data_IF_152776183376
#
_entry.id   IF_152776183376
#
_cell.length_a   1.000
_cell.length_b   1.000
_cell.length_c   1.000
_cell.angle_alpha   90.00
_cell.angle_beta   90.00
_cell.angle_gamma   90.00
#
_symmetry.space_group_name_H-M   'P 1'
#
loop_
_entity.id
_entity.type
_entity.pdbx_description
1 polymer ?
#
# COMPACT_ATOMS: atom_id res chain seq x y z
N UNK A 1 -4.57 30.54 3.82
CA UNK A 1 -3.11 29.52 3.16
C UNK A 1 -3.53 29.49 1.54
N UNK A 2 -2.66 29.91 0.34
CA UNK A 2 -3.14 29.27 -0.54
C UNK A 2 -2.99 28.04 -0.91
N UNK A 3 -3.89 27.36 -1.28
CA UNK A 3 -3.74 26.00 -1.55
C UNK A 3 -3.42 25.91 -3.94
N UNK A 4 -2.40 26.08 -3.60
CA UNK A 4 -1.38 25.76 -4.44
C UNK A 4 -1.72 24.10 -4.98
N UNK A 5 -1.97 23.87 -6.41
CA UNK A 5 -2.35 22.83 -6.82
C UNK A 5 -0.56 21.94 -6.69
N UNK A 6 -0.44 20.76 -6.38
CA UNK A 6 0.77 20.00 -6.22
C UNK A 6 1.29 19.69 -7.88
N UNK A 7 2.42 19.97 -7.88
CA UNK A 7 3.17 19.79 -9.37
C UNK A 7 3.35 18.61 -9.93
N UNK A 8 3.22 18.71 -11.50
CA UNK A 8 3.70 17.35 -12.04
C UNK A 8 4.65 16.17 -11.31
N UNK A 9 5.68 16.88 -10.84
CA UNK A 9 6.87 15.97 -10.31
C UNK A 9 6.07 15.72 -9.13
N UNK A 10 5.32 16.36 -7.76
CA UNK A 10 4.68 15.53 -6.72
C UNK A 10 3.47 14.73 -7.13
N UNK A 11 2.97 14.86 -7.87
CA UNK A 11 2.04 13.52 -8.10
C UNK A 11 2.40 12.28 -9.05
N UNK A 12 3.45 12.77 -9.43
CA UNK A 12 4.43 11.74 -10.14
C UNK A 12 5.17 11.08 -9.08
N UNK A 13 5.78 11.29 -8.48
CA UNK A 13 5.96 10.72 -7.31
C UNK A 13 5.61 10.08 -6.38
N UNK A 14 3.79 10.44 -5.70
CA UNK A 14 2.83 9.78 -5.39
C UNK A 14 2.53 8.26 -6.05
N UNK A 15 2.15 8.56 -7.29
CA UNK A 15 2.29 7.57 -8.30
C UNK A 15 3.52 6.77 -8.33
N UNK A 16 4.94 6.78 -8.65
CA UNK A 16 5.98 6.29 -8.52
C UNK A 16 6.12 5.25 -7.12
N UNK A 17 5.28 5.78 -5.94
CA UNK A 17 5.77 5.09 -5.09
C UNK A 17 4.14 3.96 -4.33
N UNK A 18 3.16 4.29 -4.62
CA UNK A 18 1.82 3.93 -4.17
C UNK A 18 1.94 2.45 -5.52
N UNK A 19 2.28 2.96 -6.50
CA UNK A 19 1.97 1.60 -7.75
C UNK A 19 2.90 1.03 -8.23
N UNK A 20 4.00 1.63 -7.78
CA UNK A 20 5.50 0.78 -7.86
C UNK A 20 6.70 0.08 -7.05
N UNK A 21 7.24 1.40 -6.48
CA UNK A 21 8.56 1.24 -5.38
C UNK A 21 7.84 0.40 -3.75
N UNK A 22 7.03 1.20 -3.45
CA UNK A 22 6.75 0.44 -1.71
C UNK A 22 5.79 -0.85 -2.24
N UNK A 23 4.97 -1.15 -3.09
CA UNK A 23 4.22 -2.34 -3.45
C UNK A 23 5.35 -3.74 -4.42
N UNK A 24 6.54 -2.90 -5.02
CA UNK A 24 7.36 -4.24 -5.37
C UNK A 24 8.28 -4.86 -3.97
N UNK A 25 8.38 -3.55 -2.94
CA UNK A 25 9.08 -4.27 -2.24
C UNK A 25 8.65 -4.88 -0.86
N UNK A 26 6.90 -4.77 -0.98
CA UNK A 26 5.94 -5.47 -0.52
C UNK A 26 6.01 -6.54 -0.34
N UNK A 27 5.90 -7.14 -2.00
CA UNK A 27 6.05 -8.48 -2.71
C UNK A 27 7.50 -8.99 -2.57
N UNK A 28 8.67 -8.75 -2.68
CA UNK A 28 9.76 -8.87 -2.45
C UNK A 28 10.74 -9.46 -0.83
N UNK A 29 9.40 -8.68 0.37
CA UNK A 29 9.26 -8.94 1.41
C UNK A 29 8.89 -10.40 1.68
N UNK A 30 7.59 -10.30 0.97
CA UNK A 30 6.52 -11.55 1.09
C UNK A 30 7.37 -12.62 0.31
N UNK A 31 7.84 -12.98 -0.73
CA UNK A 31 8.66 -13.64 -1.83
C UNK A 31 9.11 -15.09 -0.86
N UNK A 32 9.99 -14.99 -0.24
CA UNK A 32 10.55 -16.05 0.33
C UNK A 32 9.56 -16.85 1.29
N UNK A 33 8.56 -16.36 1.69
CA UNK A 33 7.28 -16.59 2.84
C UNK A 33 6.97 -18.14 1.76
N UNK A 34 6.39 -19.31 2.86
CA UNK A 34 5.12 -20.05 2.13
C UNK A 34 3.67 -20.10 2.68
N UNK A 35 2.91 -21.27 2.57
CA UNK A 35 1.61 -20.40 2.65
C UNK A 35 1.50 -20.44 4.46
N UNK A 36 2.58 -21.30 5.54
CA UNK A 36 2.39 -21.85 6.79
C UNK A 36 3.08 -20.35 7.08
N UNK A 37 4.43 -19.58 6.63
CA UNK A 37 5.23 -19.15 7.07
C UNK A 37 5.23 -17.77 7.00
N UNK A 38 4.67 -17.01 5.82
CA UNK A 38 3.89 -15.75 5.36
C UNK A 38 2.42 -14.98 7.15
N UNK A 39 2.31 -16.38 7.88
CA UNK A 39 1.80 -15.92 9.09
C UNK A 39 2.58 -16.07 10.41
N UNK A 40 3.87 -16.28 10.41
CA UNK A 40 4.59 -16.19 11.03
C UNK A 40 4.48 -15.17 12.23
N UNK A 41 4.69 -15.14 13.46
CA UNK A 41 4.78 -14.09 14.73
C UNK A 41 5.97 -14.12 15.40
N UNK A 42 6.97 -13.34 15.33
CA UNK A 42 8.10 -13.10 16.02
C UNK A 42 7.90 -13.40 17.87
N UNK A 43 6.90 -12.58 17.99
CA UNK A 43 6.07 -12.17 19.69
C UNK A 43 4.54 -11.77 19.48
N UNK A 44 4.06 -12.23 20.58
CA UNK A 44 2.81 -11.96 20.60
C UNK A 44 2.57 -10.28 20.54
N UNK A 45 1.20 -10.06 19.82
CA UNK A 45 1.23 -8.39 19.48
C UNK A 45 1.90 -7.41 18.49
N UNK A 46 2.72 -8.78 17.88
CA UNK A 46 3.36 -8.70 16.07
C UNK A 46 2.55 -9.20 15.05
N UNK A 47 2.20 -8.17 14.22
CA UNK A 47 1.66 -8.93 13.33
C UNK A 47 2.19 -9.48 11.93
N UNK A 48 1.93 -10.40 11.44
CA UNK A 48 2.56 -11.22 10.75
C UNK A 48 2.69 -10.31 9.22
N UNK A 49 3.38 -10.77 8.04
CA UNK A 49 3.20 -10.24 7.05
C UNK A 49 2.38 -10.84 6.58
N UNK A 50 1.35 -11.35 6.35
CA UNK A 50 0.07 -11.35 5.75
C UNK A 50 -0.72 -10.32 6.27
N UNK A 51 -0.91 -10.24 7.73
CA UNK A 51 -1.73 -9.09 8.42
C UNK A 51 -1.26 -7.77 7.64
N UNK A 52 0.00 -7.48 7.17
CA UNK A 52 0.64 -6.29 6.97
C UNK A 52 0.03 -5.83 5.59
N UNK A 53 -0.02 -7.18 4.85
CA UNK A 53 -0.03 -7.31 3.34
C UNK A 53 -1.74 -6.95 2.92
N UNK A 54 -2.50 -7.55 4.11
CA UNK A 54 -4.09 -6.97 3.99
C UNK A 54 -4.49 -6.01 4.90
N UNK A 55 -3.80 -5.55 5.57
CA UNK A 55 -4.01 -4.65 6.29
C UNK A 55 -3.95 -3.17 5.29
N UNK A 56 -2.53 -3.44 4.63
CA UNK A 56 -2.25 -2.49 3.75
C UNK A 56 -3.35 -2.50 2.33
N UNK A 57 -3.86 -3.43 1.88
CA UNK A 57 -4.73 -3.81 1.13
C UNK A 57 -6.21 -2.51 1.38
N UNK A 58 -6.81 -3.22 2.80
CA UNK A 58 -7.78 -2.88 3.02
C UNK A 58 -7.85 -1.37 3.53
N UNK A 59 -6.42 -0.71 3.47
CA UNK A 59 -6.34 0.87 3.85
C UNK A 59 -6.18 1.58 2.41
N UNK A 60 -5.60 1.07 1.32
CA UNK A 60 -5.37 1.47 0.10
C UNK A 60 -6.83 1.36 -0.88
N UNK A 61 -7.56 0.72 -0.33
CA UNK A 61 -9.40 0.56 -1.24
C UNK A 61 -9.65 1.23 -0.65
N UNK A 62 -9.42 1.46 0.69
CA UNK A 62 -10.80 2.39 1.30
C UNK A 62 -10.18 4.04 1.26
N UNK A 63 -8.85 4.26 1.36
CA UNK A 63 -9.15 5.63 1.08
C UNK A 63 -8.63 5.81 -0.40
N UNK A 64 -8.39 5.26 -1.10
CA UNK A 64 -7.88 5.80 -2.22
C UNK A 64 -8.88 4.92 -3.44
N UNK A 65 -9.29 3.95 -3.23
CA UNK A 65 -10.19 3.21 -3.80
C UNK A 65 -11.74 3.39 -3.79
N UNK A 66 -11.81 3.80 -2.74
CA UNK A 66 -13.24 4.06 -2.50
C UNK A 66 -13.26 5.38 -2.20
N UNK A 67 -12.65 6.25 -1.36
CA UNK A 67 -12.92 8.09 -1.64
C UNK A 67 -12.08 8.71 -2.50
N UNK A 68 -11.65 8.28 -3.02
CA UNK A 68 -11.20 8.56 -4.53
C UNK A 68 -11.55 8.07 -5.82
N UNK A 69 -11.49 6.95 -5.63
CA UNK A 69 -12.01 6.46 -6.94
C UNK A 69 -13.10 6.17 -7.31
N UNK A 70 -14.35 6.22 -5.93
CA UNK A 70 -15.60 6.14 -6.11
C UNK A 70 -15.72 4.23 -6.18
N UNK A 71 -14.89 3.72 -5.76
CA UNK A 71 -15.49 2.10 -5.89
C UNK A 71 -16.68 1.91 -4.51
N UNK A 72 -17.59 0.72 -4.95
CA UNK A 72 -18.31 0.37 -3.77
C UNK A 72 -17.56 -0.63 -2.58
N UNK A 73 -16.21 -0.69 -2.45
CA UNK A 73 -15.30 -0.94 -1.30
C UNK A 73 -15.87 -1.17 -0.19
N UNK A 74 -16.66 -1.52 0.96
CA UNK A 74 -16.89 -1.43 2.03
C UNK A 74 -15.89 -2.45 3.03
N UNK A 75 -14.88 -1.55 3.67
CA UNK A 75 -13.74 -1.87 4.40
C UNK A 75 -14.09 -2.74 5.34
N UNK A 76 -13.52 -3.58 5.90
CA UNK A 76 -13.51 -4.59 6.99
C UNK A 76 -12.63 -4.57 8.03
N UNK A 77 -11.77 -3.67 8.43
CA UNK A 77 -10.66 -3.65 9.68
C UNK A 77 -10.83 -4.68 10.14
N UNK A 78 -11.75 -5.36 11.20
CA UNK A 78 -11.28 -6.45 11.84
C UNK A 78 -10.90 -7.74 11.28
N UNK A 79 -11.48 -7.91 9.78
CA UNK A 79 -10.88 -8.82 9.13
C UNK A 79 -9.62 -8.66 8.72
N UNK A 80 -8.93 -7.93 8.44
CA UNK A 80 -7.92 -7.77 8.40
C UNK A 80 -6.62 -8.25 9.12
N UNK A 81 -6.79 -8.30 10.23
CA UNK A 81 -6.17 -8.51 11.45
C UNK A 81 -6.34 -9.79 11.94
N UNK A 82 -7.43 -10.33 11.57
CA UNK A 82 -8.13 -12.27 11.55
C UNK A 82 -6.84 -13.02 11.07
N UNK A 83 -6.00 -13.47 11.97
CA UNK A 83 -4.74 -14.06 11.36
C UNK A 83 -5.64 -15.91 11.83
N UNK A 84 -6.94 -16.03 11.78
CA UNK A 84 -7.23 -17.16 11.60
C UNK A 84 -7.75 -17.60 10.54
N UNK A 85 -8.20 -16.58 9.83
CA UNK A 85 -8.34 -16.87 8.22
C UNK A 85 -7.23 -17.89 7.21
N UNK A 86 -6.03 -18.06 7.53
CA UNK A 86 -5.27 -18.42 7.27
C UNK A 86 -5.05 -18.83 5.60
N UNK A 87 -5.51 -17.74 4.82
CA UNK A 87 -5.39 -17.24 3.70
C UNK A 87 -4.10 -18.06 2.82
N UNK A 88 -3.99 -18.44 1.67
CA UNK A 88 -2.84 -18.75 0.90
C UNK A 88 -1.67 -17.62 0.82
N UNK A 89 -0.55 -17.42 0.76
CA UNK A 89 0.26 -16.65 0.10
C UNK A 89 -0.01 -15.85 -1.04
N UNK A 90 -0.18 -16.85 -2.03
CA UNK A 90 -1.29 -16.21 -3.35
C UNK A 90 -2.13 -15.58 -2.90
N UNK A 91 -3.50 -15.80 -2.14
CA UNK A 91 -4.43 -15.09 -2.07
C UNK A 91 -4.29 -13.52 -1.24
N UNK A 92 -3.02 -13.95 -0.53
CA UNK A 92 -2.61 -12.28 0.56
C UNK A 92 -2.27 -11.86 -0.90
N UNK A 93 -1.36 -12.04 -1.57
CA UNK A 93 -0.30 -11.22 -2.54
C UNK A 93 -2.03 -10.71 -3.68
N UNK A 94 -2.75 -11.97 -4.12
CA UNK A 94 -3.78 -11.48 -5.06
C UNK A 94 -4.92 -10.13 -4.23
N UNK A 95 -4.86 -10.17 -2.96
CA UNK A 95 -5.74 -8.82 -2.56
C UNK A 95 -5.07 -7.35 -2.12
N UNK A 96 -3.70 -7.61 -2.35
CA UNK A 96 -2.59 -6.84 -2.15
C UNK A 96 -2.97 -5.96 -3.50
N UNK A 97 -2.63 -6.85 -4.16
CA UNK A 97 -2.16 -6.51 -6.08
C UNK A 97 -3.89 -5.41 -6.64
N UNK A 98 -4.77 -6.23 -6.30
CA UNK A 98 -6.36 -5.72 -6.15
C UNK A 98 -6.24 -3.99 -5.50
N UNK A 99 -6.00 -4.07 -4.65
CA UNK A 99 -5.71 -2.65 -3.70
C UNK A 99 -4.77 -2.30 -4.90
N UNK A 100 -3.78 -2.27 -5.26
CA UNK A 100 -2.67 -1.42 -6.08
C UNK A 100 -3.40 -0.98 -7.55
N UNK A 101 -4.24 -1.79 -7.82
CA UNK A 101 -4.76 -1.86 -9.00
C UNK A 101 -6.28 -0.71 -8.99
N UNK A 102 -7.00 -0.66 -7.92
CA UNK A 102 -7.63 0.44 -7.37
C UNK A 102 -6.65 2.04 -7.28
N UNK A 103 -6.06 1.59 -6.90
CA UNK A 103 -5.24 2.79 -6.58
C UNK A 103 -4.51 3.53 -8.07
N UNK A 104 -4.13 2.69 -8.74
CA UNK A 104 -3.36 3.13 -10.47
C UNK A 104 -5.10 3.53 -11.17
N UNK A 105 -5.85 3.28 -11.20
CA UNK A 105 -7.36 3.37 -11.85
C UNK A 105 -7.82 4.75 -11.32
N UNK A 106 -7.45 5.07 -9.81
CA UNK A 106 -8.31 6.12 -9.55
C UNK A 106 -7.39 7.45 -9.71
N UNK A 107 -6.00 6.97 -9.62
CA UNK A 107 -4.79 8.27 -10.09
C UNK A 107 -4.75 8.43 -11.47
N UNK A 108 -5.52 7.44 -13.04
CA UNK A 108 -5.61 7.62 -14.10
C UNK A 108 -6.80 8.16 -14.47
N UNK A 109 -7.66 8.37 -13.54
CA UNK A 109 -9.01 9.15 -13.62
C UNK A 109 -8.87 10.83 -13.49
N UNK A 110 -7.86 11.20 -12.48
CA UNK A 110 -7.51 12.29 -11.77
C UNK A 110 -6.81 13.23 -13.02
N UNK A 111 -6.80 14.70 -12.33
CA UNK A 111 -6.44 15.57 -12.95
C UNK A 111 -5.51 16.56 -12.00
N UNK A 112 -4.47 17.32 -12.29
CA UNK A 112 -3.56 17.67 -11.12
C UNK A 112 -4.42 18.97 -10.41
N UNK A 113 -5.99 19.55 -10.60
CA UNK A 113 -6.44 20.17 -9.89
C UNK A 113 -7.33 19.72 -9.21
N UNK A 114 -7.73 18.13 -9.53
CA UNK A 114 -8.37 17.90 -8.74
C UNK A 114 -7.90 17.16 -7.32
N UNK A 115 -6.59 17.02 -7.22
CA UNK A 115 -5.98 16.52 -5.49
C UNK A 115 -6.51 17.55 -4.76
N UNK A 116 -6.23 19.07 -4.93
CA UNK A 116 -6.67 20.18 -4.12
C UNK A 116 -8.21 19.67 -3.47
N UNK A 117 -9.22 19.41 -4.17
CA UNK A 117 -10.60 18.76 -4.07
C UNK A 117 -10.84 18.50 -2.72
N UNK A 118 -11.87 18.98 -2.16
CA UNK A 118 -12.40 17.74 -0.95
C UNK A 118 -12.54 16.94 -1.34
N UNK A 119 -11.66 15.75 0.31
CA UNK A 119 -11.71 14.20 -0.13
C UNK A 119 -13.48 14.16 0.48
N UNK A 120 -13.46 12.43 -0.17
CA UNK A 120 -15.05 12.20 0.58
C UNK A 120 -14.71 11.20 1.65
N UNK A 121 -13.91 11.77 2.66
CA UNK A 121 -13.35 10.84 3.73
C UNK A 121 -14.41 11.59 4.85
N UNK A 122 -15.33 11.20 4.98
CA UNK A 122 -16.10 11.35 6.29
C UNK A 122 -15.10 11.16 7.81
N UNK A 123 -14.34 10.94 7.67
CA UNK A 123 -13.50 10.79 8.85
C UNK A 123 -12.74 11.99 9.03
N UNK A 124 -12.34 12.46 8.00
CA UNK A 124 -11.62 13.83 7.72
C UNK A 124 -12.26 14.62 6.91
N UNK A 125 -13.27 15.13 7.26
CA UNK A 125 -13.83 16.08 5.81
C UNK A 125 -13.61 17.54 5.37
N UNK A 126 -12.36 17.60 6.38
CA UNK A 126 -11.43 18.94 5.96
C UNK A 126 -10.20 18.73 4.82
N UNK A 127 -10.16 17.11 4.78
CA UNK A 127 -8.54 16.73 3.82
C UNK A 127 -9.53 17.21 2.31
N UNK A 128 -7.90 17.23 1.74
CA UNK A 128 -8.05 17.20 0.62
C UNK A 128 -7.40 15.81 -0.57
N UNK A 129 -8.14 15.49 -0.90
CA UNK A 129 -7.46 13.96 -2.11
C UNK A 129 -5.73 13.84 -1.92
N UNK A 130 -4.96 15.48 -1.84
CA UNK A 130 -3.43 15.25 -1.90
C UNK A 130 -3.31 14.40 -1.01
N UNK A 131 -3.89 14.74 0.51
CA UNK A 131 -3.73 14.73 1.84
C UNK A 131 -3.87 13.45 1.90
N UNK A 132 -5.37 12.58 1.36
CA UNK A 132 -5.48 11.38 1.30
C UNK A 132 -4.26 10.13 0.44
N UNK A 133 -3.75 10.94 -0.48
CA UNK A 133 -2.67 10.09 -1.09
C UNK A 133 -1.53 10.04 -0.14
N UNK A 134 -1.10 11.30 0.51
CA UNK A 134 -0.06 11.15 1.41
C UNK A 134 -0.31 10.68 2.77
N UNK A 135 -1.47 9.92 3.39
CA UNK A 135 -1.89 8.84 3.96
C UNK A 135 -1.72 8.14 3.67
N UNK A 136 -2.26 7.50 2.31
CA UNK A 136 -1.76 6.03 1.93
C UNK A 136 -0.50 6.08 1.60
N UNK A 137 0.42 6.75 1.08
CA UNK A 137 2.23 6.36 1.12
C UNK A 137 2.82 6.33 1.96
N UNK A 138 1.97 7.14 3.14
CA UNK A 138 3.14 6.44 4.44
C UNK A 138 2.91 5.67 5.03
N UNK A 139 1.82 5.56 5.05
CA UNK A 139 0.91 4.27 5.53
C UNK A 139 1.48 3.08 5.26
N UNK A 140 1.54 2.70 4.07
CA UNK A 140 1.93 1.83 3.10
C UNK A 140 3.88 1.78 3.31
N UNK A 141 4.58 2.45 3.23
CA UNK A 141 5.54 2.63 3.51
C UNK A 141 6.19 2.38 4.71
N UNK A 142 5.53 2.71 5.58
CA UNK A 142 5.50 1.72 7.29
C UNK A 142 5.49 0.60 7.51
N UNK A 143 4.11 0.20 6.67
CA UNK A 143 3.83 -1.31 6.79
C UNK A 143 5.35 -2.57 5.89
N UNK A 144 5.20 -1.84 4.59
CA UNK A 144 6.36 -2.30 4.02
C UNK A 144 7.34 -2.63 4.50
N UNK A 145 8.11 -1.00 5.30
CA UNK A 145 9.24 -1.71 6.25
C UNK A 145 9.40 -2.38 7.24
N UNK A 146 8.41 -2.79 8.00
CA UNK A 146 7.92 -3.85 8.94
C UNK A 146 7.91 -5.43 8.27
N UNK A 147 7.35 -5.50 7.07
CA UNK A 147 7.03 -6.59 6.47
C UNK A 147 8.93 -6.96 6.21
N UNK A 148 9.30 -5.78 5.26
CA UNK A 148 10.94 -6.16 5.09
C UNK A 148 11.93 -6.65 6.23
N UNK A 149 11.32 -6.16 7.39
CA UNK A 149 11.76 -6.48 8.76
C UNK A 149 11.67 -7.69 9.54
N UNK A 150 10.36 -8.26 9.12
CA UNK A 150 10.20 -9.77 9.22
C UNK A 150 10.73 -10.91 8.87
N UNK A 151 10.96 -10.34 7.43
CA UNK A 151 11.55 -10.94 6.68
C UNK A 151 13.10 -11.74 7.21
N UNK A 152 13.64 -10.35 7.24
CA UNK A 152 15.28 -10.23 7.91
C UNK A 152 14.96 -11.20 9.20
N UNK A 153 14.27 -10.95 10.42
CA UNK A 153 13.99 -12.00 11.10
C UNK A 153 13.95 -13.31 11.37
N UNK A 154 13.03 -13.99 10.19
CA UNK A 154 12.86 -14.93 10.08
C UNK A 154 14.06 -15.58 9.28
N UNK A 155 14.91 -15.00 9.23
CA UNK A 155 16.31 -15.45 8.08
C UNK A 155 16.61 -15.41 7.11
N UNK A 156 15.22 -14.39 6.54
CA UNK A 156 15.57 -14.65 5.10
C UNK A 156 16.30 -13.46 4.42
N UNK A 157 17.37 -13.97 3.60
CA UNK A 157 18.35 -12.08 2.96
C UNK A 157 17.37 -11.60 2.22
N UNK A 158 16.61 -10.55 2.39
CA UNK A 158 15.80 -9.85 1.46
C UNK A 158 16.32 -8.28 1.11
N UNK A 159 17.04 -8.08 2.56
CA UNK A 159 17.73 -6.73 1.73
C UNK A 159 18.35 -5.95 0.71
N UNK A 160 19.23 -6.57 -0.34
CA UNK A 160 19.54 -5.95 -1.38
C UNK A 160 18.61 -6.27 -2.53
N UNK A 161 18.05 -7.19 -2.59
CA UNK A 161 16.60 -7.46 -3.16
C UNK A 161 16.04 -6.34 -3.47
N UNK A 162 15.36 -5.83 -1.76
CA UNK A 162 14.16 -5.21 -1.91
C UNK A 162 14.49 -3.68 -2.49
N UNK A 163 15.98 -3.18 -2.25
CA UNK A 163 15.88 -1.93 -2.76
C UNK A 163 16.48 -2.01 -4.39
N UNK A 164 17.16 -3.22 -4.59
CA UNK A 164 17.29 -2.58 -6.27
C UNK A 164 16.19 -3.24 -7.13
N UNK A 165 14.82 -4.05 -6.49
CA UNK A 165 13.90 -3.95 -7.56
C UNK A 165 13.27 -3.01 -7.18
N UNK A 166 12.98 -2.18 -6.37
CA UNK A 166 12.43 -0.83 -6.15
C UNK A 166 12.89 0.12 -6.77
N UNK A 167 14.47 0.29 -6.74
CA UNK A 167 14.92 1.47 -8.07
C UNK A 167 14.79 1.24 -9.20
N UNK A 168 14.52 -0.46 -9.81
CA UNK A 168 14.17 -0.35 -10.85
C UNK A 168 13.12 -0.35 -11.44
N UNK A 169 12.08 -0.80 -10.68
CA UNK A 169 10.56 -0.96 -10.96
C UNK A 169 10.54 1.39 -11.12
N UNK A 170 11.15 2.07 -9.95
CA UNK A 170 10.79 3.67 -9.97
C UNK A 170 11.26 4.24 -11.19
N UNK A 171 12.65 3.36 -11.69
CA UNK A 171 13.43 3.97 -13.10
C UNK A 171 12.71 3.68 -14.29
N UNK A 172 11.95 1.96 -14.16
CA UNK A 172 10.75 1.95 -15.37
C UNK A 172 9.76 2.87 -15.87
N UNK A 173 9.21 3.49 -14.60
CA UNK A 173 7.89 4.31 -14.66
C UNK A 173 8.83 5.84 -14.79
N UNK A 174 10.08 6.11 -14.73
CA UNK A 174 10.29 7.21 -15.34
C UNK A 174 11.05 7.86 -16.70
N UNK A 175 11.13 6.55 -17.62
CA UNK A 175 10.80 6.56 -19.04
C UNK A 175 9.67 6.36 -19.63
#
# INVERSE_FOLDING_TARGET
MSNSEPTAVQIHSLRVRLTGAFPTMMRTAIAPFDDESIWWQPAPGINPVAVLALHCAGNLRHYIGHFVGGTDYVRNRPQEFDATRRLTKKEVVDEFDRAIEDVRRAMDDLKPVDYTGPSRNQENPQSSLYEDFMVAVTHLALHTGQAVQLAKLHGYSVGDKVWGDAHRTAAAQNG
#
